data_IF_414489467535
#
_entry.id   IF_414489467535
#
_cell.length_a   1.000
_cell.length_b   1.000
_cell.length_c   1.000
_cell.angle_alpha   90.00
_cell.angle_beta   90.00
_cell.angle_gamma   90.00
#
_symmetry.space_group_name_H-M   'P 1'
#
loop_
_entity.id
_entity.type
_entity.pdbx_description
1 polymer ?
#
# COMPACT_ATOMS: atom_id res chain seq x y z
N UNK A 1 -17.51 12.90 18.11
CA UNK A 1 -17.66 13.90 17.63
C UNK A 1 -16.25 14.28 16.32
N UNK A 2 -16.60 14.43 15.43
CA UNK A 2 -15.40 14.53 14.31
C UNK A 2 -14.96 15.65 14.27
N UNK A 3 -13.57 15.68 14.89
CA UNK A 3 -12.53 16.92 14.51
C UNK A 3 -12.70 17.87 13.57
N UNK A 4 -12.94 19.22 13.35
CA UNK A 4 -12.87 19.79 12.78
C UNK A 4 -11.12 20.33 12.05
N UNK A 5 -10.97 19.38 11.88
CA UNK A 5 -9.45 19.43 11.62
C UNK A 5 -9.22 20.25 10.16
N UNK A 6 -8.32 20.89 10.05
CA UNK A 6 -7.70 21.51 9.09
C UNK A 6 -7.48 21.03 7.61
N UNK A 7 -8.06 21.52 6.76
CA UNK A 7 -7.47 20.17 5.57
C UNK A 7 -6.33 19.51 5.89
N UNK A 8 -5.90 18.16 5.39
CA UNK A 8 -4.65 17.57 5.02
C UNK A 8 -4.10 17.92 3.92
N UNK A 9 -3.03 17.90 3.87
CA UNK A 9 -2.18 17.92 2.27
C UNK A 9 -2.64 16.76 1.32
N UNK A 10 -3.26 15.99 1.87
CA UNK A 10 -4.18 14.62 1.06
C UNK A 10 -5.21 15.02 0.76
N UNK A 11 -5.78 15.61 1.32
CA UNK A 11 -7.54 16.63 1.15
C UNK A 11 -7.12 17.76 -0.56
N UNK A 12 -6.39 18.26 -0.75
CA UNK A 12 -5.76 19.16 -1.35
C UNK A 12 -4.92 19.39 -1.85
N UNK A 13 -4.00 18.31 -2.39
CA UNK A 13 -2.63 17.84 -3.04
C UNK A 13 -3.39 17.50 -4.54
N UNK A 14 -3.26 18.02 -5.58
CA UNK A 14 -3.71 17.78 -7.30
C UNK A 14 -2.51 16.31 -7.40
N UNK A 15 -3.82 15.22 -7.51
CA UNK A 15 -2.85 13.92 -8.29
C UNK A 15 -2.89 13.36 -9.47
N UNK A 16 -2.04 14.04 -10.08
CA UNK A 16 -2.31 13.62 -11.42
C UNK A 16 -0.94 11.79 -12.17
N UNK A 17 -0.77 11.06 -10.90
CA UNK A 17 0.35 10.46 -10.45
C UNK A 17 0.59 9.74 -8.75
N UNK A 18 1.10 8.41 -9.05
CA UNK A 18 1.01 7.96 -7.63
C UNK A 18 1.60 8.67 -7.15
N UNK A 19 3.09 9.20 -7.77
CA UNK A 19 4.12 10.27 -6.93
C UNK A 19 3.62 11.60 -6.10
N UNK A 20 2.41 12.26 -6.87
CA UNK A 20 1.77 13.28 -6.25
C UNK A 20 1.24 12.92 -4.92
N UNK A 21 1.12 12.14 -4.44
CA UNK A 21 0.27 11.50 -3.23
C UNK A 21 0.97 12.07 -1.95
N UNK A 22 0.96 13.05 -0.92
CA UNK A 22 1.37 13.28 -0.04
C UNK A 22 1.58 12.01 0.76
N UNK A 23 2.54 11.93 1.90
CA UNK A 23 2.05 10.87 2.96
C UNK A 23 1.32 11.14 3.29
N UNK A 24 0.31 9.84 3.38
CA UNK A 24 -0.72 9.12 4.55
C UNK A 24 -1.15 7.97 4.54
N UNK A 25 -2.05 7.67 5.04
CA UNK A 25 -2.29 6.30 5.43
C UNK A 25 -3.47 5.57 4.64
N UNK A 26 -3.06 4.49 4.37
CA UNK A 26 -3.82 3.18 3.21
C UNK A 26 -5.40 3.96 3.22
N UNK A 27 -5.88 4.14 4.92
CA UNK A 27 -7.22 4.40 4.99
C UNK A 27 -7.54 5.77 4.09
N UNK A 28 -6.44 6.76 4.67
CA UNK A 28 -6.79 8.25 4.07
C UNK A 28 -6.84 8.15 2.44
N UNK A 29 -5.94 7.41 2.24
CA UNK A 29 -5.63 7.36 0.73
C UNK A 29 -7.24 6.52 -0.18
N UNK A 30 -7.38 5.53 0.49
CA UNK A 30 -8.80 4.86 0.23
C UNK A 30 -9.74 6.15 0.67
N UNK A 31 -10.13 6.55 1.78
CA UNK A 31 -11.41 7.31 1.29
C UNK A 31 -11.25 8.52 0.41
N UNK A 32 -9.98 9.05 0.27
CA UNK A 32 -9.70 10.06 -1.11
C UNK A 32 -10.50 9.47 -2.41
N UNK A 33 -9.92 8.24 -2.79
CA UNK A 33 -10.15 7.67 -3.57
C UNK A 33 -11.60 7.49 -3.82
N UNK A 34 -12.29 6.85 -3.19
CA UNK A 34 -13.77 6.68 -3.12
C UNK A 34 -14.11 7.66 -3.60
N UNK A 35 -14.54 9.26 -2.79
CA UNK A 35 -14.38 10.25 -3.13
C UNK A 35 -14.52 10.43 -4.65
N UNK A 36 -13.20 10.66 -4.95
CA UNK A 36 -13.42 10.45 -6.75
C UNK A 36 -13.93 9.61 -7.49
N UNK A 37 -14.37 8.39 -7.18
CA UNK A 37 -15.05 7.47 -7.92
C UNK A 37 -16.46 7.61 -7.48
N UNK A 38 -17.07 8.56 -6.21
CA UNK A 38 -18.08 8.71 -6.58
C UNK A 38 -18.76 9.87 -7.32
N UNK A 39 -17.83 10.62 -7.39
CA UNK A 39 -17.63 11.68 -8.30
C UNK A 39 -18.13 11.19 -9.41
N UNK A 40 -17.09 10.31 -10.33
CA UNK A 40 -16.78 9.65 -11.20
C UNK A 40 -18.55 8.91 -11.51
N UNK A 41 -19.26 8.10 -10.53
CA UNK A 41 -20.46 7.76 -10.81
C UNK A 41 -21.90 8.42 -10.58
N UNK A 42 -21.64 9.60 -10.58
CA UNK A 42 -22.88 10.52 -10.48
C UNK A 42 -23.28 10.75 -9.17
N UNK A 43 -22.70 9.81 -8.20
CA UNK A 43 -23.40 9.73 -6.60
C UNK A 43 -23.14 11.00 -5.57
N UNK A 44 -22.65 11.56 -6.11
CA UNK A 44 -22.26 12.84 -5.29
C UNK A 44 -22.73 14.39 -5.85
N UNK A 45 -23.51 14.83 -6.39
CA UNK A 45 -24.41 16.03 -7.72
C UNK A 45 -23.60 17.44 -7.02
N UNK A 46 -23.41 17.24 -5.75
CA UNK A 46 -23.03 18.63 -4.52
C UNK A 46 -21.64 18.87 -4.90
N UNK A 47 -20.60 18.24 -5.33
CA UNK A 47 -19.13 17.84 -5.80
C UNK A 47 -19.03 18.94 -7.24
N UNK A 48 -19.94 19.20 -7.93
CA UNK A 48 -19.90 19.32 -9.46
C UNK A 48 -19.95 18.41 -10.54
N UNK A 49 -19.77 18.59 -11.83
CA UNK A 49 -19.71 17.66 -12.77
C UNK A 49 -18.27 17.10 -12.77
N UNK A 50 -18.53 15.64 -12.78
CA UNK A 50 -17.37 14.47 -12.62
C UNK A 50 -16.55 15.00 -13.97
N UNK A 51 -15.15 15.17 -13.60
CA UNK A 51 -13.94 14.98 -14.54
C UNK A 51 -13.11 14.71 -15.11
N UNK A 52 -12.36 14.39 -15.81
CA UNK A 52 -10.75 13.39 -16.49
C UNK A 52 -9.89 13.22 -15.43
N UNK A 53 -9.71 14.58 -14.51
CA UNK A 53 -8.91 14.53 -13.53
C UNK A 53 -9.17 13.86 -12.13
N UNK A 54 -10.64 13.57 -11.83
CA UNK A 54 -10.99 12.47 -11.06
C UNK A 54 -10.57 11.10 -11.20
N UNK A 55 -11.32 10.89 -12.58
CA UNK A 55 -10.13 9.31 -12.76
C UNK A 55 -9.19 9.31 -13.06
N UNK A 56 -8.02 9.79 -13.58
CA UNK A 56 -6.54 9.80 -12.91
C UNK A 56 -6.43 9.88 -11.68
N UNK A 57 -7.02 10.72 -10.78
CA UNK A 57 -6.63 10.83 -9.69
C UNK A 57 -7.04 9.61 -8.54
N UNK A 58 -8.05 8.98 -9.04
CA UNK A 58 -8.78 7.39 -8.57
C UNK A 58 -7.55 6.32 -8.42
N UNK A 59 -7.23 6.78 -10.19
CA UNK A 59 -6.13 5.39 -10.21
C UNK A 59 -4.89 5.75 -9.45
N UNK A 60 -4.35 7.01 -9.80
CA UNK A 60 -3.10 7.18 -8.95
C UNK A 60 -2.97 7.32 -7.71
N UNK A 61 -4.60 7.51 -6.85
CA UNK A 61 -4.49 6.73 -5.74
C UNK A 61 -4.44 5.15 -5.25
N UNK A 62 -5.13 4.68 -6.70
CA UNK A 62 -4.95 3.38 -5.96
C UNK A 62 -4.03 2.36 -6.67
N UNK A 63 -2.76 2.91 -7.39
CA UNK A 63 -1.16 2.60 -7.57
C UNK A 63 -0.53 2.97 -6.29
N UNK A 64 -0.68 4.55 -5.63
CA UNK A 64 0.13 4.40 -4.49
C UNK A 64 -0.59 3.48 -3.21
N UNK A 65 -1.88 3.20 -2.58
CA UNK A 65 -2.31 2.38 -2.19
C UNK A 65 -1.59 0.75 -2.49
N UNK A 66 -1.43 0.46 -3.63
CA UNK A 66 -0.96 -0.66 -4.14
C UNK A 66 0.45 -0.94 -3.25
N UNK A 67 1.35 0.01 -4.01
CA UNK A 67 2.36 0.39 -3.40
C UNK A 67 3.15 0.20 -1.75
N UNK A 68 1.71 1.20 -1.35
CA UNK A 68 2.44 1.11 0.30
C UNK A 68 2.17 -0.06 0.40
N UNK A 69 1.06 -1.03 0.44
CA UNK A 69 0.87 -1.94 0.85
C UNK A 69 1.74 -3.60 0.69
N UNK A 70 2.17 -3.42 -0.77
CA UNK A 70 3.56 -4.17 -1.13
C UNK A 70 4.66 -3.62 -0.83
N UNK A 71 4.78 -2.37 -0.30
CA UNK A 71 5.96 -2.33 0.64
C UNK A 71 6.01 -2.44 1.72
N UNK A 72 4.77 -3.00 2.34
CA UNK A 72 5.03 -3.78 3.79
C UNK A 72 5.13 -5.11 3.73
N UNK A 73 4.75 -5.54 2.85
CA UNK A 73 4.80 -7.15 2.44
C UNK A 73 6.47 -7.89 2.87
N UNK A 74 7.11 -7.31 2.84
CA UNK A 74 7.91 -8.17 3.31
C UNK A 74 7.98 -8.24 5.11
N UNK A 75 8.00 -7.38 5.93
CA UNK A 75 7.56 -7.06 7.18
C UNK A 75 6.74 -8.54 7.36
N UNK A 76 5.71 -8.39 6.41
CA UNK A 76 4.88 -9.06 7.09
C UNK A 76 5.32 -10.70 6.72
N UNK A 77 5.74 -10.79 5.58
CA UNK A 77 6.35 -12.13 5.92
C UNK A 77 7.79 -12.39 6.79
N UNK A 78 8.23 -11.80 7.15
CA UNK A 78 9.22 -11.78 8.62
C UNK A 78 8.14 -11.86 9.87
N UNK A 79 7.24 -11.56 10.18
CA UNK A 79 7.00 -11.74 11.43
C UNK A 79 6.01 -12.89 11.32
N UNK A 80 5.23 -13.42 9.86
CA UNK A 80 4.24 -14.63 10.10
C UNK A 80 5.85 -15.69 9.84
N UNK A 81 6.93 -15.86 9.39
CA UNK A 81 8.13 -16.47 9.95
C UNK A 81 8.31 -17.01 11.44
N UNK A 82 8.40 -15.52 11.83
CA UNK A 82 8.96 -15.30 13.59
C UNK A 82 7.60 -16.06 13.99
N UNK A 83 6.65 -16.26 14.03
CA UNK A 83 5.86 -17.19 14.35
C UNK A 83 5.18 -18.42 13.87
N UNK A 84 6.71 -18.80 13.16
CA UNK A 84 6.68 -19.97 12.95
C UNK A 84 5.68 -20.58 11.88
N UNK A 85 4.98 -20.21 11.00
CA UNK A 85 4.69 -19.92 9.41
C UNK A 85 5.87 -20.78 8.35
N UNK A 86 5.05 -21.54 7.71
CA UNK A 86 6.04 -22.03 6.49
C UNK A 86 6.17 -21.46 5.63
N UNK A 87 7.18 -21.28 4.35
CA UNK A 87 7.29 -21.02 3.05
C UNK A 87 5.92 -21.31 2.52
N UNK A 88 5.02 -22.25 2.21
CA UNK A 88 4.31 -22.89 1.63
C UNK A 88 3.06 -22.07 1.94
N UNK A 89 3.01 -21.93 3.52
CA UNK A 89 1.72 -21.13 3.83
C UNK A 89 1.49 -19.38 3.41
N UNK A 90 2.74 -19.06 3.91
CA UNK A 90 3.03 -17.47 3.20
C UNK A 90 2.92 -17.41 1.82
N UNK A 91 3.59 -18.14 0.66
CA UNK A 91 3.59 -18.49 -0.77
C UNK A 91 2.01 -18.58 -1.19
N UNK A 92 0.96 -19.24 -0.52
CA UNK A 92 -0.40 -19.66 -0.83
C UNK A 92 -1.16 -18.13 -0.20
N UNK A 93 -0.29 -17.61 0.67
CA UNK A 93 -1.39 -16.23 1.04
C UNK A 93 -1.14 -15.45 0.05
N UNK A 94 0.28 -14.96 -0.87
CA UNK A 94 0.79 -14.60 -1.64
C UNK A 94 0.34 -14.18 -2.78
N UNK A 95 -0.23 -15.86 -3.21
CA UNK A 95 -0.77 -16.20 -4.41
C UNK A 95 0.64 -16.30 -5.20
N UNK A 96 1.75 -16.76 -4.38
CA UNK A 96 2.56 -17.11 -5.82
C UNK A 96 3.17 -18.37 -5.42
N UNK A 97 4.65 -18.63 -5.93
CA UNK A 97 5.67 -20.21 -5.82
C UNK A 97 6.29 -19.81 -4.07
N UNK A 98 6.70 -20.86 -3.82
CA UNK A 98 7.48 -20.31 -2.42
C UNK A 98 8.74 -19.91 -2.71
N UNK A 99 9.19 -20.55 -4.37
CA UNK A 99 10.80 -19.99 -4.63
C UNK A 99 10.46 -18.27 -4.65
N UNK A 100 9.30 -17.76 -5.62
CA UNK A 100 8.73 -16.50 -5.38
C UNK A 100 8.72 -15.67 -3.96
N UNK A 101 8.54 -16.29 -3.35
CA UNK A 101 8.40 -15.94 -1.74
C UNK A 101 9.71 -15.41 -1.29
N UNK A 102 10.16 -16.36 -1.52
CA UNK A 102 11.30 -16.13 -0.87
C UNK A 102 12.40 -15.77 -1.42
N UNK A 103 12.65 -15.52 -2.94
CA UNK A 103 13.27 -14.56 -3.35
C UNK A 103 12.61 -13.40 -3.54
N UNK A 104 11.33 -13.09 -3.38
CA UNK A 104 10.45 -11.49 -2.48
C UNK A 104 11.41 -10.98 -1.23
N UNK A 105 11.65 -11.94 -0.24
CA UNK A 105 12.45 -11.59 1.19
C UNK A 105 13.80 -11.70 1.11
N UNK A 106 14.30 -12.61 0.51
CA UNK A 106 15.32 -12.05 0.42
C UNK A 106 16.46 -10.83 -0.39
N UNK A 107 15.31 -10.55 -1.31
CA UNK A 107 15.60 -9.48 -2.21
C UNK A 107 15.32 -7.77 -1.03
N UNK A 108 14.06 -8.20 -0.50
CA UNK A 108 14.05 -7.12 0.57
C UNK A 108 15.15 -7.10 1.61
N UNK A 109 15.44 -8.04 2.37
CA UNK A 109 16.63 -8.52 3.14
C UNK A 109 17.73 -7.59 2.99
N UNK A 110 18.40 -7.46 1.77
CA UNK A 110 19.40 -7.09 1.25
C UNK A 110 19.25 -5.47 1.37
N UNK A 111 18.47 -4.98 1.26
CA UNK A 111 17.80 -3.68 2.03
C UNK A 111 18.55 -2.75 3.47
N UNK A 112 18.20 -3.86 4.47
CA UNK A 112 18.38 -4.12 5.98
C UNK A 112 19.65 -3.62 6.42
N UNK A 113 19.58 -2.86 7.52
CA UNK A 113 21.13 -3.10 8.34
C UNK A 113 22.01 -4.40 8.50
N UNK A 114 22.45 -4.17 8.36
CA UNK A 114 23.69 -5.33 8.60
C UNK A 114 22.78 -6.04 9.73
N UNK A 115 22.79 -6.20 11.25
CA UNK A 115 21.81 -6.59 11.90
C UNK A 115 20.76 -7.31 11.74
N UNK A 116 19.99 -6.00 11.02
CA UNK A 116 18.68 -6.96 10.56
C UNK A 116 18.86 -7.95 9.49
N UNK A 117 19.59 -7.56 8.66
CA UNK A 117 19.78 -8.41 7.28
C UNK A 117 20.03 -10.09 7.67
N UNK A 118 21.16 -10.22 8.84
CA UNK A 118 21.09 -11.33 9.66
C UNK A 118 20.06 -11.76 10.23
N UNK A 119 19.06 -11.52 11.21
CA UNK A 119 18.11 -11.80 11.56
C UNK A 119 17.26 -12.26 10.27
N UNK A 120 16.98 -11.50 9.44
CA UNK A 120 16.28 -11.82 8.19
C UNK A 120 16.89 -12.91 7.60
N UNK A 121 18.30 -13.11 7.14
CA UNK A 121 18.43 -14.79 6.47
C UNK A 121 18.52 -15.83 7.44
N UNK A 122 18.73 -15.54 9.12
CA UNK A 122 18.04 -16.84 9.48
C UNK A 122 16.88 -17.46 9.67
N UNK A 123 15.85 -16.35 9.45
CA UNK A 123 14.54 -16.58 9.19
C UNK A 123 14.02 -17.19 8.01
N UNK A 124 15.05 -16.75 6.77
CA UNK A 124 15.32 -17.51 5.72
C UNK A 124 15.30 -18.63 5.80
N UNK A 125 16.14 -19.58 6.15
CA UNK A 125 16.74 -20.27 6.35
C UNK A 125 15.92 -21.49 7.23
N UNK A 126 14.67 -21.05 7.60
CA UNK A 126 13.52 -22.08 8.29
C UNK A 126 13.09 -22.63 7.51
#
# INVERSE_FOLDING_TARGET
MPSEGRPRAIDTATIGTPTDVPPASVTDMADRRDRHSARLAGAVTAWGTPEASDAIAALALGVAISRAVTQDQPLLIQEALRHGSTWDRIAAALDVSPADARALYATWSESLAPEEREEARHLADQ
#
